data_IF_095414490632
#
_entry.id   IF_095414490632
#
_cell.length_a   1.000
_cell.length_b   1.000
_cell.length_c   1.000
_cell.angle_alpha   90.00
_cell.angle_beta   90.00
_cell.angle_gamma   90.00
#
_symmetry.space_group_name_H-M   'P 1'
#
loop_
_entity.id
_entity.type
_entity.pdbx_description
1 polymer ?
#
# COMPACT_ATOMS: atom_id res chain seq x y z
N UNK A 1 -18.16 15.54 20.56
CA UNK A 1 -17.51 16.33 19.60
C UNK A 1 -18.13 15.52 18.30
N UNK A 2 -18.60 16.51 17.21
CA UNK A 2 -19.29 15.90 15.86
C UNK A 2 -17.62 15.21 14.90
N UNK A 3 -17.98 13.94 14.53
CA UNK A 3 -16.79 13.24 13.81
C UNK A 3 -16.48 14.23 13.02
N UNK A 4 -17.45 15.18 11.94
CA UNK A 4 -16.91 16.30 10.95
C UNK A 4 -15.97 16.69 11.47
N UNK A 5 -16.69 17.88 12.48
CA UNK A 5 -15.60 18.22 13.16
C UNK A 5 -13.58 18.18 13.11
N UNK A 6 -13.62 16.95 14.12
CA UNK A 6 -12.78 15.77 14.34
C UNK A 6 -11.62 16.08 12.59
N UNK A 7 -12.72 15.55 11.98
CA UNK A 7 -12.21 15.39 10.12
C UNK A 7 -11.72 17.06 9.62
N UNK A 8 -12.55 17.98 9.40
CA UNK A 8 -12.38 19.25 9.67
C UNK A 8 -10.84 19.61 9.98
N UNK A 9 -11.04 19.97 11.26
CA UNK A 9 -9.63 20.01 11.98
C UNK A 9 -8.24 19.57 11.59
N UNK A 10 -8.66 18.21 11.75
CA UNK A 10 -7.39 17.23 11.00
C UNK A 10 -7.20 17.43 9.73
N UNK A 11 -7.77 18.13 9.04
CA UNK A 11 -7.46 18.30 7.03
C UNK A 11 -7.37 19.54 7.62
N UNK A 12 -7.43 20.72 8.49
CA UNK A 12 -6.54 21.93 8.18
C UNK A 12 -5.25 21.88 9.13
N UNK A 13 -5.20 21.27 9.91
CA UNK A 13 -3.79 20.72 10.69
C UNK A 13 -2.67 19.98 9.51
N UNK A 14 -3.43 19.07 8.70
CA UNK A 14 -2.46 18.42 7.45
C UNK A 14 -2.00 19.33 6.58
N UNK A 15 -2.84 20.38 5.73
CA UNK A 15 -3.06 21.03 5.03
C UNK A 15 -1.66 22.14 5.39
N UNK A 16 -1.87 22.85 7.02
CA UNK A 16 -1.11 23.56 7.35
C UNK A 16 0.46 23.12 7.14
N UNK A 17 0.38 21.86 8.11
CA UNK A 17 1.86 20.68 7.96
C UNK A 17 2.68 20.75 7.01
N UNK A 18 1.95 20.47 6.13
CA UNK A 18 1.87 20.21 4.24
C UNK A 18 2.96 22.28 3.51
N UNK A 19 1.88 22.73 3.51
CA UNK A 19 1.89 24.06 3.15
C UNK A 19 3.63 25.21 4.26
N UNK A 20 3.62 24.32 5.36
CA UNK A 20 4.65 25.08 6.30
C UNK A 20 5.98 24.52 6.76
N UNK A 21 5.35 23.27 7.53
CA UNK A 21 6.20 22.82 7.37
C UNK A 21 6.70 21.53 6.47
N UNK A 22 6.03 21.35 5.70
CA UNK A 22 7.28 20.35 4.72
C UNK A 22 7.54 21.09 3.87
N UNK A 23 7.91 22.84 3.49
CA UNK A 23 7.89 23.68 2.51
C UNK A 23 9.36 23.96 3.20
N UNK A 24 9.38 24.33 4.58
CA UNK A 24 10.39 24.41 5.13
C UNK A 24 11.07 23.31 5.47
N UNK A 25 10.84 22.14 5.29
CA UNK A 25 11.64 21.06 5.08
C UNK A 25 12.37 20.82 3.71
N UNK A 26 11.68 21.43 2.82
CA UNK A 26 12.33 20.93 1.65
C UNK A 26 13.28 22.04 1.50
N UNK A 27 12.93 23.10 1.62
CA UNK A 27 13.76 24.26 1.98
C UNK A 27 15.39 24.42 2.35
N UNK A 28 15.47 23.76 3.89
CA UNK A 28 16.25 23.10 4.54
C UNK A 28 17.43 22.17 3.94
N UNK A 29 16.74 21.37 3.56
CA UNK A 29 17.15 19.93 2.92
C UNK A 29 17.75 20.30 1.48
N UNK A 30 17.28 21.28 0.90
CA UNK A 30 18.10 21.93 -0.21
C UNK A 30 17.51 20.91 -1.63
N UNK A 31 16.17 20.93 -1.69
CA UNK A 31 15.33 20.30 -2.70
C UNK A 31 15.19 21.71 -4.22
N UNK A 32 15.83 21.24 -4.80
CA UNK A 32 15.62 21.57 -6.07
C UNK A 32 14.31 21.24 -6.73
N UNK A 33 13.45 21.98 -7.10
CA UNK A 33 12.19 21.84 -7.86
C UNK A 33 12.52 21.55 -9.46
N UNK A 34 13.42 21.93 -10.25
CA UNK A 34 13.79 21.91 -11.28
C UNK A 34 14.84 20.90 -11.76
N UNK A 35 15.55 20.13 -10.80
CA UNK A 35 16.33 19.06 -10.60
C UNK A 35 15.55 17.58 -11.53
N UNK A 36 16.29 17.27 -12.68
CA UNK A 36 15.47 16.14 -13.52
C UNK A 36 16.22 15.11 -12.37
N UNK A 37 15.19 14.38 -12.45
CA UNK A 37 15.04 12.95 -11.35
C UNK A 37 15.87 11.77 -12.24
N UNK A 38 16.53 10.96 -11.48
CA UNK A 38 17.14 10.03 -11.93
C UNK A 38 16.52 9.21 -12.99
N UNK A 39 15.26 9.18 -12.84
CA UNK A 39 14.73 8.36 -14.08
C UNK A 39 14.76 9.25 -15.50
N UNK A 40 14.53 10.07 -15.42
CA UNK A 40 14.49 11.06 -16.49
C UNK A 40 16.51 11.36 -17.01
N UNK A 41 17.45 11.24 -15.67
CA UNK A 41 18.74 11.56 -16.41
C UNK A 41 19.31 10.38 -16.65
N UNK A 42 19.12 9.08 -16.02
CA UNK A 42 19.68 7.87 -16.56
C UNK A 42 18.59 7.05 -16.70
N UNK A 43 17.86 6.92 -17.88
CA UNK A 43 16.74 6.48 -18.73
C UNK A 43 17.33 5.26 -19.87
N UNK A 44 17.14 4.48 -19.42
CA UNK A 44 17.41 3.18 -19.99
C UNK A 44 16.44 2.33 -20.36
N UNK A 45 15.24 1.93 -20.23
CA UNK A 45 13.80 1.82 -20.82
C UNK A 45 13.55 0.39 -19.87
N UNK A 46 14.42 0.41 -18.82
CA UNK A 46 14.36 -1.22 -17.69
C UNK A 46 14.43 -0.93 -16.56
N UNK A 47 15.63 -0.04 -15.78
CA UNK A 47 15.68 0.51 -14.35
C UNK A 47 15.17 1.26 -14.09
N UNK A 48 15.73 2.73 -15.50
CA UNK A 48 15.05 4.18 -15.41
C UNK A 48 14.10 4.41 -16.06
N UNK A 49 12.92 4.33 -16.00
CA UNK A 49 11.85 4.55 -16.91
C UNK A 49 10.93 5.96 -16.15
N UNK A 50 10.92 6.65 -16.94
CA UNK A 50 9.94 8.33 -16.42
C UNK A 50 8.52 7.49 -16.61
N UNK A 51 7.59 7.99 -15.69
CA UNK A 51 6.79 7.38 -15.51
C UNK A 51 5.59 8.51 -15.25
N UNK A 52 4.76 8.70 -15.77
CA UNK A 52 3.44 9.66 -15.18
C UNK A 52 3.29 9.94 -13.82
N UNK A 53 3.46 11.32 -13.58
CA UNK A 53 3.05 11.65 -11.88
C UNK A 53 1.97 11.00 -11.28
N UNK A 54 0.96 10.94 -11.49
CA UNK A 54 -0.20 10.48 -11.28
C UNK A 54 -0.22 8.46 -10.83
N UNK A 55 0.47 8.01 -11.81
CA UNK A 55 1.08 6.61 -11.51
C UNK A 55 1.81 6.28 -10.74
N UNK A 56 3.00 6.91 -10.63
CA UNK A 56 3.70 6.82 -9.24
C UNK A 56 2.91 7.86 -7.41
N UNK A 57 2.35 8.65 -7.79
CA UNK A 57 1.67 9.01 -6.76
C UNK A 57 0.27 7.60 -6.71
N UNK A 58 -0.01 7.21 -7.27
CA UNK A 58 -1.02 5.70 -6.83
C UNK A 58 -0.37 4.72 -6.20
N UNK A 59 0.91 4.55 -6.75
CA UNK A 59 1.75 3.48 -6.32
C UNK A 59 2.42 3.78 -4.89
N UNK A 60 2.93 4.94 -4.57
CA UNK A 60 3.55 5.57 -3.57
C UNK A 60 2.32 5.45 -2.62
N UNK A 61 1.13 6.15 -2.67
CA UNK A 61 -0.04 6.40 -1.66
C UNK A 61 -0.47 4.59 -1.40
N UNK A 62 -0.54 3.78 -2.77
CA UNK A 62 -1.07 2.18 -2.12
C UNK A 62 0.04 1.53 -1.25
N UNK A 63 1.10 1.75 -1.19
CA UNK A 63 2.27 1.09 -0.96
C UNK A 63 2.43 1.58 0.58
N UNK A 64 1.89 3.06 0.99
CA UNK A 64 2.01 3.21 2.20
C UNK A 64 0.37 3.29 2.84
N UNK A 65 -0.58 3.56 2.04
CA UNK A 65 -1.87 3.33 2.81
C UNK A 65 -2.51 1.48 2.74
N UNK A 66 -1.46 1.21 3.33
CA UNK A 66 -1.48 -0.89 3.23
C UNK A 66 -2.57 -0.91 4.79
N UNK A 67 -2.35 -2.44 4.61
CA UNK A 67 -3.53 -2.63 5.90
C UNK A 67 -2.57 -2.34 6.73
N UNK A 68 -1.71 -2.00 7.90
CA UNK A 68 -0.99 -1.55 8.38
C UNK A 68 -1.24 -0.25 9.16
N UNK A 69 -1.97 0.74 8.61
CA UNK A 69 -2.39 1.87 8.52
C UNK A 69 -4.08 2.04 9.28
N UNK A 70 -5.23 1.13 8.49
CA UNK A 70 -6.25 0.65 8.31
C UNK A 70 -6.66 0.22 9.57
N UNK A 71 -5.73 -1.31 10.07
CA UNK A 71 -5.76 -1.96 11.06
C UNK A 71 -5.53 -1.78 12.29
N UNK A 72 -4.11 -0.45 12.36
CA UNK A 72 -3.36 -0.11 13.32
C UNK A 72 -4.30 1.22 14.21
N UNK A 73 -5.47 1.98 13.54
CA UNK A 73 -5.97 2.64 13.74
C UNK A 73 -6.98 2.42 14.06
N UNK A 74 -7.51 1.28 13.86
CA UNK A 74 -8.88 0.33 14.52
C UNK A 74 -8.16 -0.04 15.97
N UNK A 75 -7.07 -0.58 15.94
CA UNK A 75 -6.68 -1.53 16.96
C UNK A 75 -6.18 -0.32 18.50
N UNK A 76 -5.64 0.91 17.84
CA UNK A 76 -5.36 1.74 18.35
C UNK A 76 -6.43 2.69 19.31
N UNK A 77 -7.13 2.23 18.88
CA UNK A 77 -8.91 2.57 18.86
C UNK A 77 -9.50 2.37 20.49
N UNK A 78 -8.87 1.31 21.01
CA UNK A 78 -8.80 0.34 21.95
C UNK A 78 -7.83 1.18 23.34
N UNK A 79 -7.55 2.39 23.37
CA UNK A 79 -6.86 3.49 24.07
C UNK A 79 -7.30 4.80 24.16
N UNK A 80 -8.57 4.48 23.13
CA UNK A 80 -9.40 5.97 23.22
C UNK A 80 -9.38 6.51 21.93
N UNK A 81 -10.16 7.65 21.21
CA UNK A 81 -9.93 8.31 20.06
C UNK A 81 -8.94 9.15 20.16
N UNK A 82 -8.69 9.95 21.20
CA UNK A 82 -8.39 11.30 21.45
C UNK A 82 -6.80 11.22 21.41
N UNK A 83 -6.09 9.92 21.99
CA UNK A 83 -4.62 9.65 22.00
C UNK A 83 -4.48 9.49 20.53
N UNK A 84 -5.40 8.30 19.56
CA UNK A 84 -5.00 7.98 18.71
C UNK A 84 -5.46 9.06 17.81
N UNK A 85 -6.02 9.92 17.61
CA UNK A 85 -6.37 11.22 16.82
C UNK A 85 -4.17 12.39 16.62
N UNK A 86 -4.51 12.28 18.02
CA UNK A 86 -3.15 13.16 18.35
C UNK A 86 -1.86 12.54 18.25
N UNK A 87 -1.58 11.22 18.02
CA UNK A 87 -0.48 10.20 17.44
C UNK A 87 -0.55 10.38 16.21
N UNK A 88 -1.84 10.09 15.40
CA UNK A 88 -1.97 10.38 13.68
C UNK A 88 -2.03 11.33 13.04
N UNK A 89 -2.34 12.77 13.72
CA UNK A 89 -1.59 14.13 13.66
C UNK A 89 -0.52 14.17 13.76
N UNK A 90 0.34 14.06 15.05
CA UNK A 90 1.91 14.68 15.01
C UNK A 90 2.26 13.58 14.62
N UNK A 91 2.67 12.27 15.31
CA UNK A 91 3.27 11.43 14.73
C UNK A 91 3.16 10.96 12.95
N UNK A 92 2.19 11.52 12.39
CA UNK A 92 1.95 11.21 10.87
C UNK A 92 3.07 12.17 10.49
N UNK A 93 2.91 13.50 11.09
CA UNK A 93 3.34 14.31 10.32
C UNK A 93 5.04 14.72 10.97
N UNK A 94 5.48 14.52 12.01
CA UNK A 94 6.88 14.45 12.35
C UNK A 94 7.88 13.35 12.34
N UNK A 95 6.78 12.55 12.60
CA UNK A 95 7.31 11.00 12.44
C UNK A 95 7.98 10.77 11.11
N UNK A 96 6.45 9.91 10.29
CA UNK A 96 5.79 9.31 9.33
C UNK A 96 6.47 10.00 8.14
N UNK A 97 5.42 11.17 8.01
CA UNK A 97 5.85 12.12 6.61
C UNK A 97 7.72 12.71 6.46
N UNK A 98 8.25 12.87 7.86
CA UNK A 98 9.35 13.30 7.98
C UNK A 98 10.16 12.26 7.16
N UNK A 99 10.18 11.10 7.89
CA UNK A 99 10.62 10.12 7.61
C UNK A 99 10.76 9.37 5.98
N UNK A 100 9.40 9.42 5.44
CA UNK A 100 8.97 8.97 4.27
C UNK A 100 9.92 10.17 3.16
N UNK A 101 9.59 11.70 3.04
CA UNK A 101 10.28 12.08 2.82
C UNK A 101 12.10 12.38 2.23
N UNK A 102 12.19 11.93 3.25
CA UNK A 102 13.76 11.76 3.84
C UNK A 102 14.58 10.45 2.99
N UNK A 103 13.94 9.59 3.03
CA UNK A 103 13.81 8.23 2.34
C UNK A 103 13.90 8.84 0.81
N UNK A 104 12.83 9.05 0.43
CA UNK A 104 12.62 9.68 -0.97
C UNK A 104 13.49 10.15 -1.76
N UNK A 105 13.67 11.20 -1.21
CA UNK A 105 14.80 12.95 -1.63
C UNK A 105 16.58 12.07 -0.95
N UNK A 106 17.18 11.30 -0.38
CA UNK A 106 17.95 10.60 -0.45
C UNK A 106 18.31 9.28 -1.26
N UNK A 107 17.01 8.99 -1.38
CA UNK A 107 17.03 8.24 -2.90
C UNK A 107 17.76 8.83 -3.83
N UNK A 108 16.28 9.67 -4.19
CA UNK A 108 16.60 10.84 -5.95
C UNK A 108 18.14 11.31 -5.71
N UNK A 109 18.39 11.77 -4.45
CA UNK A 109 19.66 12.25 -4.57
C UNK A 109 21.11 11.50 -4.81
N UNK A 110 20.85 10.36 -4.69
CA UNK A 110 21.63 8.99 -4.99
C UNK A 110 21.43 8.15 -6.16
N UNK A 111 20.94 8.86 -7.25
CA UNK A 111 20.60 7.75 -8.31
C UNK A 111 19.70 6.78 -8.10
N UNK A 112 18.56 7.12 -7.46
CA UNK A 112 17.47 6.50 -6.77
C UNK A 112 17.58 4.75 -6.49
N UNK A 113 19.40 5.05 -5.56
CA UNK A 113 19.30 3.98 -4.68
C UNK A 113 18.70 3.15 -3.96
N UNK A 114 18.34 2.50 -3.47
CA UNK A 114 17.77 1.76 -2.01
C UNK A 114 18.72 1.84 -0.78
N UNK A 115 17.42 1.81 0.23
CA UNK A 115 18.13 2.10 1.45
C UNK A 115 19.54 1.27 2.02
N UNK A 116 19.39 0.02 1.63
CA UNK A 116 20.80 -0.38 1.79
C UNK A 116 21.58 -0.30 1.02
N UNK A 117 22.03 0.19 -0.11
CA UNK A 117 22.97 0.69 -1.00
C UNK A 117 23.20 2.43 -0.29
N UNK A 118 22.37 2.89 0.01
CA UNK A 118 22.97 4.48 1.07
C UNK A 118 23.77 4.15 1.96
N UNK A 119 23.17 2.80 3.01
CA UNK A 119 23.96 2.51 3.83
C UNK A 119 25.58 2.15 3.93
N UNK A 120 25.58 1.01 2.50
CA UNK A 120 26.94 1.18 2.24
C UNK A 120 28.02 2.11 2.10
N UNK A 121 26.93 3.36 1.22
CA UNK A 121 27.53 4.55 0.84
C UNK A 121 28.26 5.23 2.30
N UNK A 122 27.21 5.28 3.24
CA UNK A 122 27.76 6.46 4.51
C UNK A 122 28.23 5.64 5.68
N UNK A 123 28.34 4.13 5.83
CA UNK A 123 28.36 3.77 7.12
C UNK A 123 29.26 2.52 6.87
N UNK A 124 29.56 1.97 5.55
CA UNK A 124 29.72 0.72 4.88
C UNK A 124 29.16 -0.30 5.17
N UNK A 125 30.23 -1.45 4.71
CA UNK A 125 29.55 -2.77 3.86
C UNK A 125 28.63 -3.81 5.05
N UNK A 126 29.16 -3.87 6.18
CA UNK A 126 28.79 -4.13 7.65
C UNK A 126 28.02 -3.47 7.85
N UNK A 127 27.57 -2.25 7.79
CA UNK A 127 25.95 -2.02 8.08
C UNK A 127 24.95 -2.25 6.87
N UNK A 128 25.33 -2.54 5.61
CA UNK A 128 24.15 -2.79 4.66
C UNK A 128 24.13 -4.50 5.11
N UNK A 129 25.09 -4.94 5.28
CA UNK A 129 24.80 -6.59 5.65
C UNK A 129 23.86 -6.79 6.87
N UNK A 130 23.77 -6.36 7.93
CA UNK A 130 23.42 -5.87 9.10
C UNK A 130 21.61 -5.35 9.22
N UNK A 131 21.67 -4.31 8.03
CA UNK A 131 20.48 -3.59 7.73
C UNK A 131 19.67 -4.77 6.59
N UNK A 132 20.33 -5.19 5.81
CA UNK A 132 19.28 -6.69 5.24
C UNK A 132 18.99 -7.83 5.81
N UNK A 133 19.65 -8.04 7.09
CA UNK A 133 19.29 -9.10 7.83
C UNK A 133 17.87 -8.47 8.55
N UNK A 134 18.59 -7.56 8.86
CA UNK A 134 17.13 -6.66 9.90
C UNK A 134 15.88 -6.94 8.67
N UNK A 135 15.85 -6.27 8.00
CA UNK A 135 15.09 -5.89 7.14
C UNK A 135 14.63 -7.50 6.88
N UNK A 136 14.88 -8.53 6.66
CA UNK A 136 14.76 -10.10 5.80
C UNK A 136 14.01 -10.58 7.25
N UNK A 137 14.72 -10.37 8.35
CA UNK A 137 13.86 -11.10 9.79
C UNK A 137 12.79 -10.35 9.58
N UNK A 138 12.59 -8.67 10.05
CA UNK A 138 11.55 -8.41 9.76
C UNK A 138 10.38 -8.42 8.65
N UNK A 139 10.73 -8.71 7.50
CA UNK A 139 9.57 -8.71 6.87
C UNK A 139 9.11 -10.08 6.72
N UNK A 140 9.94 -11.42 7.34
CA UNK A 140 9.34 -12.49 7.54
C UNK A 140 8.04 -12.46 8.35
N UNK A 141 8.67 -11.28 9.70
CA UNK A 141 7.19 -11.74 10.55
C UNK A 141 6.32 -10.87 10.21
N UNK A 142 6.48 -9.46 9.72
CA UNK A 142 5.65 -9.21 9.18
C UNK A 142 4.38 -9.70 7.92
N UNK A 143 5.30 -10.36 7.17
CA UNK A 143 4.43 -11.52 6.07
C UNK A 143 3.61 -12.51 7.21
N UNK A 144 3.80 -13.30 7.82
CA UNK A 144 3.65 -14.41 8.64
C UNK A 144 1.93 -13.70 9.78
N UNK A 145 2.49 -12.35 10.07
CA UNK A 145 1.41 -11.67 10.81
C UNK A 145 0.34 -10.95 9.70
N UNK A 146 0.53 -10.97 8.97
CA UNK A 146 0.00 -10.65 7.65
C UNK A 146 -1.29 -11.22 7.08
N UNK A 147 -0.10 -12.61 7.15
CA UNK A 147 -1.17 -13.63 5.98
C UNK A 147 -1.59 -14.52 7.63
N UNK A 148 -1.36 -14.57 8.59
CA UNK A 148 -2.54 -15.11 9.56
C UNK A 148 -3.60 -14.01 9.83
N UNK A 149 -3.63 -12.92 9.45
CA UNK A 149 -4.46 -11.84 9.63
C UNK A 149 -5.99 -12.04 8.62
N UNK A 150 -5.11 -12.20 7.22
CA UNK A 150 -6.11 -12.52 6.19
C UNK A 150 -6.99 -13.65 6.27
N UNK A 151 -6.07 -14.96 6.72
CA UNK A 151 -6.76 -15.68 6.89
C UNK A 151 -7.80 -16.20 7.54
N UNK A 152 -7.71 -14.96 9.21
CA UNK A 152 -8.39 -15.29 10.45
C UNK A 152 -9.88 -14.24 9.64
N UNK A 153 -9.80 -13.34 8.34
CA UNK A 153 -10.63 -12.64 8.22
C UNK A 153 -11.52 -12.93 7.11
N UNK A 154 -11.29 -14.16 6.49
CA UNK A 154 -11.90 -14.94 5.37
C UNK A 154 -12.54 -16.57 5.99
N UNK A 155 -11.76 -16.86 7.32
CA UNK A 155 -12.87 -17.58 8.17
C UNK A 155 -13.91 -18.04 8.17
N UNK A 156 -14.42 -19.47 7.92
CA UNK A 156 -15.69 -19.54 7.77
C UNK A 156 -16.27 -20.25 8.90
N UNK A 157 -15.56 -21.05 9.87
CA UNK A 157 -15.59 -21.81 11.15
C UNK A 157 -14.96 -21.13 12.32
N UNK A 158 -15.82 -21.79 13.17
CA UNK A 158 -15.40 -21.78 14.58
C UNK A 158 -13.84 -22.35 15.35
N UNK A 159 -13.55 -22.40 16.19
CA UNK A 159 -12.95 -23.62 16.85
C UNK A 159 -13.42 -24.62 17.22
N UNK A 160 -14.60 -25.05 17.30
CA UNK A 160 -14.87 -26.25 17.00
C UNK A 160 -15.75 -26.91 15.49
N UNK A 161 -15.23 -26.25 14.95
CA UNK A 161 -15.83 -26.75 13.51
C UNK A 161 -16.98 -25.90 12.94
N UNK A 162 -17.92 -25.41 13.72
CA UNK A 162 -19.52 -24.84 13.32
C UNK A 162 -19.30 -23.45 12.31
N UNK A 163 -20.32 -23.08 11.43
CA UNK A 163 -19.93 -22.14 10.64
C UNK A 163 -19.91 -21.32 11.23
N UNK A 164 -19.26 -19.67 11.55
CA UNK A 164 -19.64 -18.39 11.81
C UNK A 164 -21.00 -17.85 11.47
N UNK A 165 -21.60 -17.00 12.29
CA UNK A 165 -22.53 -16.25 11.62
C UNK A 165 -22.37 -15.46 10.23
N UNK A 166 -20.91 -14.76 10.39
CA UNK A 166 -20.21 -14.00 9.49
C UNK A 166 -19.88 -14.88 8.04
N UNK A 167 -20.15 -16.45 7.91
CA UNK A 167 -19.47 -17.27 6.81
C UNK A 167 -19.53 -16.89 5.69
N UNK A 168 -20.78 -16.39 5.25
CA UNK A 168 -20.77 -15.75 4.03
C UNK A 168 -20.65 -14.45 4.16
N UNK A 169 -20.25 -13.81 4.71
CA UNK A 169 -19.53 -12.05 4.63
C UNK A 169 -18.37 -12.68 4.22
N UNK A 170 -17.56 -13.71 5.29
CA UNK A 170 -15.96 -13.37 5.28
C UNK A 170 -15.88 -14.41 3.78
N UNK A 171 -16.34 -15.50 3.46
CA UNK A 171 -16.22 -15.91 2.12
C UNK A 171 -16.43 -15.33 0.66
N UNK A 172 -17.43 -14.33 1.00
CA UNK A 172 -17.09 -13.53 0.03
C UNK A 172 -16.22 -12.72 -0.03
N UNK A 173 -15.68 -12.33 1.24
CA UNK A 173 -14.60 -10.69 0.90
C UNK A 173 -13.33 -11.93 0.45
N UNK A 174 -13.19 -12.92 0.60
CA UNK A 174 -11.97 -14.00 0.09
C UNK A 174 -12.33 -13.79 -0.78
N UNK A 175 -13.77 -14.17 -1.83
CA UNK A 175 -13.52 -14.29 -3.27
C UNK A 175 -13.05 -13.02 -4.15
N UNK A 176 -14.02 -11.75 -3.11
CA UNK A 176 -13.53 -10.42 -3.96
C UNK A 176 -12.31 -10.63 -4.19
N UNK A 177 -11.64 -10.78 -2.98
CA UNK A 177 -9.97 -10.72 -3.11
C UNK A 177 -9.22 -11.54 -4.14
N UNK A 178 -9.78 -12.91 -4.18
CA UNK A 178 -9.36 -13.86 -5.26
C UNK A 178 -9.32 -13.03 -6.93
N UNK A 179 -10.71 -12.54 -6.99
CA UNK A 179 -11.28 -12.03 -8.11
C UNK A 179 -10.73 -10.41 -9.01
N UNK A 180 -10.02 -10.58 -7.33
CA UNK A 180 -9.23 -8.46 -7.41
C UNK A 180 -8.21 -9.00 -8.08
N UNK A 181 -7.23 -9.94 -7.61
CA UNK A 181 -5.80 -10.32 -7.95
C UNK A 181 -6.54 -11.09 -9.36
N UNK A 182 -7.06 -11.53 -9.57
CA UNK A 182 -7.23 -12.12 -11.27
C UNK A 182 -7.38 -11.10 -12.34
N UNK A 183 -8.51 -10.23 -11.91
CA UNK A 183 -8.68 -8.79 -12.63
C UNK A 183 -7.08 -8.03 -12.60
N UNK A 184 -6.60 -7.76 -11.73
CA UNK A 184 -5.47 -6.83 -12.18
C UNK A 184 -4.36 -7.83 -12.61
N UNK A 185 -4.33 -8.64 -12.62
CA UNK A 185 -3.51 -9.38 -13.78
C UNK A 185 -4.17 -8.87 -15.30
N UNK A 186 -5.13 -9.60 -15.35
CA UNK A 186 -5.78 -8.71 -16.47
C UNK A 186 -6.17 -7.67 -17.21
N UNK A 187 -5.92 -7.31 -16.17
CA UNK A 187 -5.57 -5.02 -16.24
C UNK A 187 -4.45 -4.96 -16.74
N UNK A 188 -3.27 -5.33 -16.12
CA UNK A 188 -1.73 -5.17 -16.58
C UNK A 188 -1.82 -5.68 -17.83
N UNK A 189 -2.37 -6.65 -18.33
CA UNK A 189 -2.29 -7.15 -19.53
C UNK A 189 -2.53 -6.73 -20.86
N UNK A 190 -4.16 -5.84 -20.17
CA UNK A 190 -4.40 -4.94 -21.52
C UNK A 190 -4.01 -3.75 -21.43
N UNK A 191 -3.44 -3.08 -20.09
CA UNK A 191 -2.79 -1.97 -20.66
C UNK A 191 -1.58 -1.90 -20.80
N UNK A 192 -1.05 -3.13 -20.96
CA UNK A 192 0.49 -3.26 -21.80
C UNK A 192 0.03 -3.35 -23.32
N UNK A 193 -1.38 -3.94 -23.57
CA UNK A 193 -1.45 -4.22 -24.99
C UNK A 193 -2.06 -2.85 -25.45
N UNK A 194 -2.77 -2.36 -25.18
CA UNK A 194 -3.38 -1.23 -25.82
C UNK A 194 -3.16 0.14 -25.38
N UNK A 195 -2.08 -0.02 -24.14
CA UNK A 195 -1.00 1.17 -23.97
C UNK A 195 -2.46 2.28 -23.44
N UNK A 196 -2.81 2.32 -22.58
CA UNK A 196 -4.39 3.31 -21.58
C UNK A 196 -3.81 3.99 -21.00
N UNK A 197 -4.39 5.32 -21.30
CA UNK A 197 -3.62 6.12 -19.90
C UNK A 197 -4.86 7.39 -19.48
N UNK A 198 -4.59 7.72 -18.81
CA UNK A 198 -5.85 8.83 -18.00
C UNK A 198 -7.10 8.31 -17.66
N UNK A 199 -7.92 8.86 -18.26
CA UNK A 199 -9.61 8.86 -17.76
C UNK A 199 -9.64 7.27 -17.99
N UNK A 200 -9.46 6.64 -19.35
CA UNK A 200 -9.74 5.29 -19.64
C UNK A 200 -9.20 4.15 -18.89
N UNK A 201 -8.18 4.90 -18.47
CA UNK A 201 -7.44 3.41 -17.68
C UNK A 201 -8.10 3.44 -16.15
N UNK A 202 -8.62 4.56 -16.08
CA UNK A 202 -9.21 4.51 -14.55
C UNK A 202 -10.68 4.23 -14.37
N UNK A 203 -11.63 4.36 -15.76
CA UNK A 203 -12.90 3.48 -15.98
C UNK A 203 -12.74 2.13 -16.16
N UNK A 204 -11.50 1.72 -16.61
CA UNK A 204 -11.70 0.42 -17.27
C UNK A 204 -10.86 -0.39 -15.11
N UNK A 205 -10.36 0.17 -14.88
CA UNK A 205 -9.87 -0.12 -13.44
C UNK A 205 -11.40 -0.46 -12.43
N UNK A 206 -11.99 0.97 -12.34
CA UNK A 206 -13.33 0.73 -11.85
C UNK A 206 -14.46 -0.25 -12.38
N UNK A 207 -14.39 -0.78 -13.51
CA UNK A 207 -15.20 -1.64 -13.88
C UNK A 207 -14.73 -3.18 -13.32
N UNK A 208 -13.34 -3.10 -13.18
CA UNK A 208 -13.05 -4.66 -12.87
C UNK A 208 -13.01 -4.33 -11.81
N UNK A 209 -13.01 -3.41 -10.43
CA UNK A 209 -13.56 -3.28 -9.15
C UNK A 209 -14.35 -3.66 -8.37
N UNK A 210 -15.55 -2.97 -10.08
CA UNK A 210 -17.19 -3.49 -9.63
C UNK A 210 -17.29 -4.62 -9.52
N UNK A 211 -17.14 -5.51 -10.71
CA UNK A 211 -17.18 -6.63 -11.63
C UNK A 211 -16.14 -7.70 -10.19
N UNK A 212 -15.07 -7.57 -9.36
CA UNK A 212 -15.13 -8.22 -8.21
C UNK A 212 -15.55 -8.10 -7.26
N UNK A 213 -16.35 -6.81 -6.80
CA UNK A 213 -17.45 -6.98 -5.88
C UNK A 213 -18.63 -7.92 -5.98
N UNK A 214 -19.06 -7.71 -7.34
CA UNK A 214 -20.33 -8.44 -7.99
C UNK A 214 -20.41 -9.68 -7.85
N UNK A 215 -19.25 -10.47 -8.56
CA UNK A 215 -18.66 -11.80 -8.81
C UNK A 215 -18.63 -12.36 -6.99
N UNK A 216 -17.61 -11.24 -6.02
CA UNK A 216 -17.30 -12.23 -4.91
C UNK A 216 -18.59 -12.39 -3.85
N UNK A 217 -19.61 -11.68 -4.09
CA UNK A 217 -20.96 -11.34 -3.55
C UNK A 217 -21.92 -12.80 -3.64
N UNK A 218 -22.01 -12.51 -5.02
CA UNK A 218 -22.88 -14.02 -5.74
C UNK A 218 -22.18 -15.31 -5.66
N UNK A 219 -20.86 -15.30 -5.46
CA UNK A 219 -20.25 -16.59 -5.34
C UNK A 219 -19.17 -17.03 -4.24
N UNK A 220 -19.77 -17.15 -2.91
CA UNK A 220 -18.79 -16.97 -1.62
C UNK A 220 -17.99 -18.36 -1.83
N UNK A 221 -16.77 -18.34 -1.35
CA UNK A 221 -16.05 -19.28 -0.56
C UNK A 221 -15.86 -19.83 0.84
N UNK A 222 -16.40 -21.20 0.86
CA UNK A 222 -16.83 -20.96 2.26
C UNK A 222 -15.34 -22.14 2.85
N UNK A 223 -14.53 -21.35 3.60
CA UNK A 223 -12.83 -22.54 3.53
C UNK A 223 -12.71 -21.92 5.40
N UNK A 224 -12.12 -22.88 6.11
CA UNK A 224 -11.74 -22.91 7.04
C UNK A 224 -10.42 -22.23 7.18
N UNK A 225 -9.70 -21.31 8.24
CA UNK A 225 -8.30 -20.54 8.63
C UNK A 225 -7.14 -21.17 7.57
N UNK A 226 -7.38 -22.44 7.91
CA UNK A 226 -6.13 -23.43 7.08
C UNK A 226 -6.04 -23.56 5.81
N UNK A 227 -7.07 -23.40 4.99
CA UNK A 227 -7.37 -23.57 3.90
C UNK A 227 -7.02 -22.22 3.39
N UNK A 228 -7.53 -21.18 4.02
CA UNK A 228 -7.06 -19.70 3.57
C UNK A 228 -5.45 -19.32 3.82
N UNK A 229 -4.69 -20.30 5.20
CA UNK A 229 -3.64 -19.85 5.00
C UNK A 229 -2.94 -20.40 3.73
N UNK A 230 -3.27 -21.52 3.72
CA UNK A 230 -2.33 -22.27 2.34
C UNK A 230 -2.48 -21.47 1.17
N UNK A 231 -3.91 -20.74 0.56
CA UNK A 231 -4.01 -19.98 -0.30
C UNK A 231 -3.21 -18.72 -0.30
N UNK A 232 -3.18 -18.46 0.44
CA UNK A 232 -2.35 -17.07 0.86
C UNK A 232 -0.78 -16.90 0.30
N UNK A 233 -0.43 -18.34 1.49
CA UNK A 233 1.06 -18.73 0.94
C UNK A 233 1.48 -19.05 -0.29
N UNK A 234 0.64 -19.55 -0.86
CA UNK A 234 0.61 -20.16 -2.73
C UNK A 234 0.59 -18.41 -3.35
N UNK A 235 -0.65 -17.66 -2.84
CA UNK A 235 -0.15 -16.53 -3.54
C UNK A 235 0.94 -15.38 -3.23
N UNK A 236 1.08 -15.58 -2.06
CA UNK A 236 2.49 -14.89 -2.25
C UNK A 236 3.40 -15.21 -2.75
N UNK A 237 3.62 -16.71 -3.32
CA UNK A 237 5.12 -17.41 -3.59
C UNK A 237 4.93 -16.59 -5.26
N UNK A 238 3.65 -16.84 -5.65
CA UNK A 238 3.61 -16.26 -7.00
C UNK A 238 3.86 -14.85 -7.22
N UNK A 239 3.24 -13.74 -6.26
CA UNK A 239 3.17 -12.35 -6.55
C UNK A 239 4.79 -12.14 -5.74
N UNK A 240 6.07 -12.47 -5.68
CA UNK A 240 6.91 -12.76 -5.44
C UNK A 240 8.09 -13.26 -6.80
N UNK A 241 7.47 -13.83 -7.60
CA UNK A 241 8.21 -14.18 -9.03
C UNK A 241 7.71 -13.47 -10.17
N UNK A 242 6.33 -13.22 -9.74
CA UNK A 242 5.87 -12.51 -10.92
C UNK A 242 6.21 -11.13 -11.12
N UNK A 243 6.78 -10.55 -12.29
CA UNK A 243 7.31 -8.73 -12.67
C UNK A 243 6.00 -7.95 -12.14
N UNK A 244 6.60 -6.54 -11.80
CA UNK A 244 5.28 -6.04 -10.93
C UNK A 244 4.56 -5.15 -11.79
N UNK A 245 4.96 -4.99 -13.20
CA UNK A 245 4.31 -4.36 -14.12
C UNK A 245 2.90 -5.38 -14.34
N UNK A 246 3.10 -6.83 -14.33
CA UNK A 246 2.31 -7.65 -14.32
C UNK A 246 1.10 -8.10 -13.43
N UNK A 247 1.57 -7.62 -11.86
CA UNK A 247 0.80 -7.94 -10.61
C UNK A 247 0.75 -6.61 -10.32
N UNK A 248 1.51 -6.31 -9.57
CA UNK A 248 1.83 -5.13 -8.48
C UNK A 248 1.39 -3.87 -8.99
N UNK A 249 1.51 -3.40 -10.20
CA UNK A 249 1.03 -2.07 -10.66
C UNK A 249 0.02 -1.88 -10.73
N UNK A 250 -0.60 -3.06 -11.43
CA UNK A 250 -2.42 -2.98 -11.75
C UNK A 250 -3.42 -2.84 -10.50
N UNK A 251 -2.92 -3.59 -9.77
CA UNK A 251 -3.49 -3.87 -8.40
C UNK A 251 -3.29 -2.78 -7.43
N UNK A 252 -2.02 -2.26 -7.04
CA UNK A 252 -2.08 -1.09 -6.51
C UNK A 252 -2.69 0.18 -6.90
N UNK A 253 -2.81 0.56 -8.49
CA UNK A 253 -3.60 1.09 -9.04
C UNK A 253 -5.11 0.96 -8.60
N UNK A 254 -5.60 -0.24 -9.04
CA UNK A 254 -7.10 -0.45 -8.44
C UNK A 254 -7.69 -0.32 -7.08
N UNK A 255 -6.59 -0.53 -6.25
CA UNK A 255 -6.43 -0.30 -4.89
C UNK A 255 -6.48 1.15 -4.33
N UNK A 256 -5.97 1.85 -5.03
CA UNK A 256 -5.79 3.44 -4.98
C UNK A 256 -7.13 3.90 -4.96
N UNK A 257 -8.22 3.30 -5.96
CA UNK A 257 -9.49 3.61 -5.88
C UNK A 257 -10.47 3.15 -4.93
N UNK A 258 -10.05 2.08 -4.54
CA UNK A 258 -10.51 1.37 -3.58
C UNK A 258 -10.41 2.28 -2.13
N UNK A 259 -9.15 2.41 -1.83
CA UNK A 259 -8.82 3.02 -0.71
C UNK A 259 -9.91 4.50 -0.58
N UNK A 260 -9.59 5.18 -1.79
CA UNK A 260 -9.86 6.30 -2.15
C UNK A 260 -11.77 6.38 -1.53
N UNK A 261 -12.49 5.27 -2.17
CA UNK A 261 -14.14 5.12 -1.60
C UNK A 261 -14.10 4.96 -0.94
N UNK A 262 -13.33 4.42 0.20
CA UNK A 262 -13.47 3.95 1.60
C UNK A 262 -13.36 5.81 2.57
N UNK A 263 -12.68 6.51 2.08
CA UNK A 263 -12.90 7.79 2.80
C UNK A 263 -14.63 8.23 2.38
N UNK A 264 -15.14 7.94 2.00
CA UNK A 264 -16.63 8.50 1.96
C UNK A 264 -17.59 6.96 2.88
N UNK A 265 -17.36 6.26 3.20
CA UNK A 265 -18.01 5.48 4.27
C UNK A 265 -17.77 5.67 5.34
#
# INVERSE_FOLDING_TARGET
>A
MNTLVIVLIAAVVLVCAYAGYGRWLAKTWGVDPNAKTPAVRLEDGKDYVPTNGWTVFAHQFSSIAGAGPVTGAIQAAAFGWLPVLLWVLIGGVFFGAVTDFGALYASVKNDGKSMGLLIEKYIGKTGRKLFLLFCWLFCGIVIAAFADMVAGTFNAFDADGAQVEAAFTNGSAGMVSIMFMVFAVIFGLIQKKFNFSGWKEAVVGIAFIVLSFVVGMNCPIILGKAAWSYITFIYIFFAAVLPMWLLKQPRDYMTTFMFLSLIHI
#
